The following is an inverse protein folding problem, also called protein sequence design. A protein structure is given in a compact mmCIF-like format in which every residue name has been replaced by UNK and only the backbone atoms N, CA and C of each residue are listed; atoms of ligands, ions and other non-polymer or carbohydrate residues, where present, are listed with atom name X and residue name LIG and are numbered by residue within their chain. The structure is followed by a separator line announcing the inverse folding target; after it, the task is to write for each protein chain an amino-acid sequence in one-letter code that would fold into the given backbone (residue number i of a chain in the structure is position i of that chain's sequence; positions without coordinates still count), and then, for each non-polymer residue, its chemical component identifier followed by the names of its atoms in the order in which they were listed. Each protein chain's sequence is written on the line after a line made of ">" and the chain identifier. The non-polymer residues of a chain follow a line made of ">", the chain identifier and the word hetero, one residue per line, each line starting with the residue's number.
data_IF_412976820240
#
_entry.id   IF_412976820240
#
_cell.length_a   1.000
_cell.length_b   1.000
_cell.length_c   1.000
_cell.angle_alpha   90.00
_cell.angle_beta   90.00
_cell.angle_gamma   90.00
#
_symmetry.space_group_name_H-M   'P 1'
#
loop_
_entity.id
_entity.type
_entity.pdbx_description
1 polymer ?
#
# COMPACT_ATOMS: atom_id res chain seq x y z
N UNK A 1 -1.93 8.57 19.77
CA UNK A 1 -1.36 9.32 18.74
C UNK A 1 -1.70 9.26 16.90
N UNK A 2 -0.78 10.28 16.82
CA UNK A 2 -1.34 10.55 14.97
C UNK A 2 -0.17 10.26 14.40
N UNK A 3 0.21 9.63 13.29
CA UNK A 3 1.19 9.06 12.96
C UNK A 3 0.80 8.54 11.13
N UNK A 4 1.62 9.56 10.60
CA UNK A 4 1.75 9.38 9.26
C UNK A 4 2.55 8.37 8.52
N UNK A 5 2.05 7.35 7.75
CA UNK A 5 2.46 5.99 7.51
C UNK A 5 2.13 5.35 5.69
N UNK A 6 2.94 5.07 5.31
CA UNK A 6 2.86 4.72 3.88
C UNK A 6 3.38 2.73 3.37
N UNK A 7 2.62 2.59 2.68
CA UNK A 7 2.99 1.57 1.97
C UNK A 7 2.95 1.43 0.72
N UNK A 8 3.76 0.63 -0.04
CA UNK A 8 3.91 0.59 -1.33
C UNK A 8 2.90 -1.04 -1.26
N UNK A 9 2.00 -1.27 -1.68
CA UNK A 9 0.77 -2.21 -1.90
C UNK A 9 1.06 -3.27 -3.38
N UNK A 10 0.79 -4.33 -3.04
CA UNK A 10 0.69 -4.87 -4.48
C UNK A 10 -0.26 -6.05 -4.20
N UNK A 11 -1.52 -6.05 -5.30
CA UNK A 11 -2.20 -7.21 -5.25
C UNK A 11 -1.67 -8.43 -5.88
N UNK A 12 -1.48 -9.73 -5.28
CA UNK A 12 -0.93 -10.78 -5.37
C UNK A 12 -2.09 -12.31 -5.38
N UNK A 13 -1.80 -13.37 -6.53
CA UNK A 13 -2.43 -14.47 -5.60
C UNK A 13 -1.54 -15.69 -5.82
N UNK A 14 -2.16 -16.36 -4.85
CA UNK A 14 -0.80 -17.68 -4.77
C UNK A 14 -1.98 -19.32 -4.69
N UNK A 15 -1.49 -20.26 -4.74
CA UNK A 15 -1.91 -21.21 -4.79
C UNK A 15 -1.81 -21.73 -3.08
N UNK A 16 -3.00 -21.73 -2.30
CA UNK A 16 -3.21 -22.22 -0.97
C UNK A 16 -3.57 -23.45 -0.87
N UNK A 17 -3.61 -23.99 0.54
CA UNK A 17 -4.24 -25.28 1.09
C UNK A 17 -5.90 -25.57 0.45
N UNK A 18 -6.40 -24.87 0.45
CA UNK A 18 -7.79 -25.40 -0.36
C UNK A 18 -8.18 -24.34 -1.51
N UNK A 19 -7.44 -23.65 -1.84
CA UNK A 19 -7.42 -23.11 -3.85
C UNK A 19 -6.68 -21.85 -3.95
N UNK A 20 -6.91 -21.30 -5.06
CA UNK A 20 -6.66 -19.95 -4.84
C UNK A 20 -6.78 -18.98 -3.89
N UNK A 21 -5.48 -18.25 -3.59
CA UNK A 21 -6.01 -17.23 -2.47
C UNK A 21 -5.66 -15.73 -3.26
N UNK A 22 -5.84 -15.07 -2.41
CA UNK A 22 -5.86 -13.27 -3.02
C UNK A 22 -5.20 -12.41 -1.80
N UNK A 23 -4.67 -11.58 -1.83
CA UNK A 23 -4.03 -10.40 -0.98
C UNK A 23 -2.56 -9.32 -1.36
N UNK A 24 -2.74 -8.96 -0.59
CA UNK A 24 -1.70 -7.27 -0.44
C UNK A 24 -0.36 -7.92 -0.25
N UNK A 25 0.57 -8.11 -1.27
CA UNK A 25 1.92 -8.20 -0.81
C UNK A 25 2.30 -6.78 -0.58
N UNK A 26 3.24 -6.64 0.72
CA UNK A 26 3.50 -5.08 1.11
C UNK A 26 5.15 -5.46 1.37
N UNK A 27 6.03 -4.72 0.42
CA UNK A 27 7.58 -4.98 -0.03
C UNK A 27 8.22 -4.14 1.07
N UNK A 28 7.58 -2.98 1.43
CA UNK A 28 8.29 -1.75 2.07
C UNK A 28 6.52 -1.28 2.67
N UNK A 29 6.75 -0.66 3.96
CA UNK A 29 6.25 0.31 4.75
C UNK A 29 7.32 1.57 5.67
N UNK A 30 6.29 2.74 5.51
CA UNK A 30 7.08 3.60 5.94
C UNK A 30 6.30 4.54 6.83
N UNK A 31 7.03 5.39 7.97
CA UNK A 31 6.35 5.91 9.03
C UNK A 31 6.89 6.62 9.67
N UNK A 32 6.37 8.37 9.77
CA UNK A 32 6.91 9.67 10.22
C UNK A 32 7.30 9.32 11.76
N UNK A 33 6.41 8.14 13.21
CA UNK A 33 6.66 7.84 13.71
C UNK A 33 8.46 7.28 14.06
N UNK A 34 9.13 7.56 15.34
CA UNK A 34 9.97 7.78 15.88
C UNK A 34 10.26 6.40 17.03
N UNK A 35 9.30 6.09 17.22
CA UNK A 35 8.81 4.60 18.28
C UNK A 35 8.70 3.40 17.28
N UNK A 36 7.97 3.74 16.09
CA UNK A 36 7.51 2.54 15.64
C UNK A 36 8.77 1.64 14.53
N UNK A 37 10.19 2.63 14.49
CA UNK A 37 11.20 2.02 13.80
C UNK A 37 11.84 1.16 14.47
N UNK A 38 11.86 0.76 15.66
CA UNK A 38 12.59 0.31 16.53
C UNK A 38 11.78 -1.24 17.27
N UNK A 39 10.22 -1.07 17.20
CA UNK A 39 9.57 -2.17 17.81
C UNK A 39 9.50 -2.96 16.45
N UNK A 40 9.85 -3.80 16.24
CA UNK A 40 9.19 -5.28 15.20
C UNK A 40 8.88 -5.92 16.07
N UNK A 41 7.65 -6.01 15.64
CA UNK A 41 6.80 -7.83 15.82
C UNK A 41 6.02 -7.71 16.78
N UNK A 42 4.98 -6.92 17.32
CA UNK A 42 3.86 -6.81 18.79
C UNK A 42 3.22 -6.21 18.34
N UNK A 43 2.95 -5.29 18.04
CA UNK A 43 1.42 -4.11 17.90
C UNK A 43 1.24 -4.07 16.27
N UNK A 44 2.70 -4.00 15.66
CA UNK A 44 2.60 -3.83 14.06
C UNK A 44 3.60 -4.41 13.89
N UNK A 45 2.80 -5.69 12.97
CA UNK A 45 3.75 -6.65 12.14
C UNK A 45 4.39 -5.96 10.75
N UNK A 46 5.57 -6.08 10.60
CA UNK A 46 6.26 -5.79 9.12
C UNK A 46 7.17 -4.63 9.59
N UNK A 47 8.60 -4.87 9.31
CA UNK A 47 9.67 -3.60 9.50
C UNK A 47 9.18 -2.20 8.26
N UNK A 48 9.52 -0.97 9.48
CA UNK A 48 8.77 0.25 8.81
C UNK A 48 10.47 0.79 8.91
N UNK A 49 10.77 1.51 7.69
CA UNK A 49 11.43 2.48 7.12
C UNK A 49 10.77 3.88 7.43
N UNK A 50 12.04 4.72 8.41
CA UNK A 50 12.08 6.30 8.65
C UNK A 50 11.81 7.07 7.22
N UNK A 51 10.24 7.97 7.68
CA UNK A 51 10.37 8.68 6.60
C UNK A 51 10.03 10.11 7.28
N UNK A 52 10.05 11.39 6.30
CA UNK A 52 9.75 12.43 6.95
C UNK A 52 8.65 12.63 5.84
N UNK A 53 7.43 13.02 6.29
CA UNK A 53 6.19 13.31 5.70
C UNK A 53 6.33 14.55 5.27
N UNK A 54 5.33 15.05 4.62
CA UNK A 54 4.74 16.46 4.32
C UNK A 54 3.58 16.34 3.83
N UNK A 55 2.20 16.56 4.44
CA UNK A 55 0.54 16.20 3.88
C UNK A 55 -0.41 17.40 4.40
N UNK A 56 -0.81 17.61 3.14
CA UNK A 56 -1.60 18.64 3.13
C UNK A 56 -3.24 18.03 2.81
N UNK A 57 -4.15 18.46 3.98
CA UNK A 57 -5.06 17.57 3.47
C UNK A 57 -6.84 19.07 3.70
N UNK A 58 -7.31 19.26 2.71
CA UNK A 58 -8.59 19.73 2.68
C UNK A 58 -9.39 19.39 2.20
N UNK A 59 -11.19 19.83 2.01
CA UNK A 59 -12.02 19.16 1.45
C UNK A 59 -11.59 18.90 0.19
N UNK A 60 -11.19 19.58 -0.71
CA UNK A 60 -11.32 19.62 -1.75
C UNK A 60 -9.44 19.04 -2.48
N UNK A 61 -8.93 18.86 -1.57
CA UNK A 61 -7.09 18.27 -1.87
C UNK A 61 -6.81 17.67 -0.78
N UNK A 62 -5.99 16.30 -1.50
CA UNK A 62 -5.15 15.40 -0.69
C UNK A 62 -4.05 15.93 -0.93
N UNK A 63 -2.56 16.07 -0.62
CA UNK A 63 -1.32 15.81 -1.12
C UNK A 63 -0.34 15.56 -0.05
N UNK A 64 0.37 14.19 -0.43
CA UNK A 64 1.27 13.42 0.75
C UNK A 64 2.45 13.22 -0.34
N UNK A 65 3.39 13.85 0.10
CA UNK A 65 4.79 13.72 -0.12
C UNK A 65 5.65 13.27 1.21
N UNK A 66 6.54 11.86 1.01
CA UNK A 66 7.17 11.67 1.70
C UNK A 66 9.24 11.18 1.38
N UNK A 67 9.75 11.37 1.92
CA UNK A 67 11.32 10.83 1.72
C UNK A 67 11.56 9.74 2.68
N UNK A 68 12.09 8.77 2.51
CA UNK A 68 12.64 7.87 3.27
C UNK A 68 13.87 8.24 3.88
N UNK A 69 14.44 7.95 4.83
CA UNK A 69 15.65 8.12 5.48
C UNK A 69 17.07 7.23 4.91
N UNK A 70 16.98 6.00 4.27
CA UNK A 70 17.69 5.34 3.85
C UNK A 70 17.79 6.13 2.53
N UNK A 71 17.33 6.90 1.73
CA UNK A 71 17.70 7.79 0.67
C UNK A 71 16.64 7.03 -1.11
N UNK A 72 16.13 5.81 -0.27
CA UNK A 72 15.66 4.62 -1.41
C UNK A 72 14.06 5.31 -1.94
N UNK A 73 13.67 5.84 -1.27
CA UNK A 73 12.32 6.26 -1.67
C UNK A 73 11.44 7.79 -1.80
N UNK A 74 11.24 8.48 -2.38
CA UNK A 74 10.31 9.47 -2.53
C UNK A 74 9.22 9.41 -3.21
N UNK A 75 7.75 10.27 -2.66
CA UNK A 75 6.91 10.26 -3.04
C UNK A 75 6.46 11.43 -2.87
N UNK A 76 5.36 12.14 -4.02
CA UNK A 76 4.84 12.93 -4.03
C UNK A 76 3.17 13.25 -4.94
N UNK A 77 2.49 13.01 -4.13
CA UNK A 77 1.19 12.73 -4.89
C UNK A 77 0.31 14.03 -5.01
N UNK A 78 -0.75 14.50 -5.63
CA UNK A 78 -1.41 15.62 -5.00
C UNK A 78 -2.88 15.06 -5.91
N UNK A 79 -4.21 15.13 -5.26
CA UNK A 79 -5.10 14.54 -5.66
C UNK A 79 -6.36 15.13 -5.73
N UNK A 80 -7.41 15.62 -5.94
CA UNK A 80 -8.42 16.33 -5.59
C UNK A 80 -9.66 15.61 -5.75
N UNK A 81 -10.51 15.09 -4.76
CA UNK A 81 -12.14 14.35 -4.47
C UNK A 81 -12.86 14.95 -5.61
N UNK A 82 -13.76 13.73 -6.57
CA UNK A 82 -14.03 13.68 -7.45
C UNK A 82 -15.67 12.96 -7.50
N UNK A 83 -16.56 13.32 -7.99
CA UNK A 83 -18.17 12.15 -7.53
C UNK A 83 -17.79 10.94 -8.54
N UNK A 84 -16.58 11.19 -9.57
CA UNK A 84 -17.02 9.52 -10.11
C UNK A 84 -15.28 9.87 -10.62
N UNK A 85 -15.23 8.35 -11.03
CA UNK A 85 -13.83 7.79 -11.29
C UNK A 85 -13.89 7.88 -12.72
N UNK A 86 -13.26 8.58 -13.58
CA UNK A 86 -12.90 8.89 -14.82
C UNK A 86 -11.23 8.29 -15.47
N UNK A 87 -11.29 7.87 -16.71
CA UNK A 87 -9.50 7.38 -17.44
C UNK A 87 -9.11 6.39 -16.43
N UNK A 88 -9.44 5.51 -15.73
CA UNK A 88 -9.45 4.34 -15.58
C UNK A 88 -9.15 3.34 -16.52
N UNK A 89 -8.33 2.31 -16.66
CA UNK A 89 -8.52 1.48 -17.93
C UNK A 89 -8.39 -0.12 -17.15
N UNK A 90 -7.94 0.05 -15.78
CA UNK A 90 -8.43 -1.23 -14.71
C UNK A 90 -10.09 -1.24 -13.77
N UNK A 91 -10.66 -0.46 -14.45
CA UNK A 91 -12.24 -0.53 -13.48
C UNK A 91 -12.76 0.47 -14.49
N UNK A 92 -14.09 -0.24 -14.33
CA UNK A 92 -15.33 0.41 -14.80
C UNK A 92 -15.63 1.83 -14.34
N UNK A 93 -16.04 1.40 -12.99
CA UNK A 93 -15.79 2.77 -12.17
C UNK A 93 -15.71 2.82 -10.60
N UNK A 94 -16.32 3.36 -10.05
CA UNK A 94 -15.91 3.65 -8.52
C UNK A 94 -16.13 2.64 -7.77
N UNK A 95 -17.45 1.77 -7.98
CA UNK A 95 -18.19 0.44 -7.65
C UNK A 95 -17.34 -0.05 -7.46
N UNK A 96 -16.60 -0.68 -8.92
CA UNK A 96 -15.48 -1.46 -9.32
C UNK A 96 -14.11 -1.75 -8.36
N UNK A 97 -13.72 -0.43 -8.78
CA UNK A 97 -12.45 0.16 -7.58
C UNK A 97 -12.81 -0.21 -6.22
N UNK A 98 -13.68 0.18 -5.38
CA UNK A 98 -14.11 0.42 -4.49
C UNK A 98 -14.02 -1.67 -3.88
N UNK A 99 -14.86 -2.38 -4.62
CA UNK A 99 -14.90 -3.59 -4.37
C UNK A 99 -13.26 -4.15 -4.20
N UNK A 100 -12.44 -3.98 -5.36
CA UNK A 100 -11.27 -4.81 -5.17
C UNK A 100 -10.33 -3.83 -4.28
N UNK A 101 -10.49 -2.79 -3.72
CA UNK A 101 -9.38 -2.57 -2.65
C UNK A 101 -10.49 -3.01 -1.46
N UNK A 102 -11.19 -2.94 -1.25
CA UNK A 102 -12.27 -3.87 -0.04
C UNK A 102 -11.75 -5.05 0.26
N UNK A 103 -11.67 -5.67 -1.08
CA UNK A 103 -11.08 -7.44 -0.79
C UNK A 103 -9.64 -6.94 -0.70
N UNK A 104 -9.02 -6.41 -0.97
CA UNK A 104 -7.48 -6.52 -0.68
C UNK A 104 -7.53 -5.64 0.63
N UNK A 105 -8.24 -6.55 1.45
CA UNK A 105 -7.77 -6.34 3.02
C UNK A 105 -6.76 -6.77 3.97
N UNK A 106 -6.61 -7.95 3.39
CA UNK A 106 -5.58 -8.86 3.82
C UNK A 106 -4.07 -8.40 2.72
N UNK A 107 -2.86 -8.62 4.21
CA UNK A 107 -1.53 -7.39 3.86
C UNK A 107 -0.66 -8.46 4.20
N UNK A 108 0.36 -8.88 3.52
CA UNK A 108 1.70 -9.53 3.98
C UNK A 108 2.97 -8.92 4.11
N UNK A 109 3.85 -8.32 5.13
CA UNK A 109 4.64 -7.63 4.56
C UNK A 109 5.86 -8.33 4.81
N UNK A 110 6.99 -8.21 3.64
CA UNK A 110 8.38 -8.84 3.69
C UNK A 110 9.11 -8.27 5.54
N UNK A 111 9.43 -9.39 5.88
CA UNK A 111 10.91 -9.37 7.51
C UNK A 111 12.21 -9.77 6.53
N UNK A 112 13.14 -8.80 7.22
CA UNK A 112 14.33 -9.10 7.14
C UNK A 112 15.11 -10.24 7.33
N UNK A 113 14.26 -11.36 7.58
CA UNK A 113 14.99 -12.57 7.94
C UNK A 113 14.41 -13.43 6.66
N UNK A 114 13.62 -13.02 5.49
CA UNK A 114 12.98 -13.57 4.39
C UNK A 114 12.76 -14.96 4.08
N UNK A 115 12.06 -15.20 6.05
CA UNK A 115 11.85 -16.92 5.45
C UNK A 115 10.49 -16.66 6.25
N UNK A 116 9.52 -15.30 6.57
CA UNK A 116 8.19 -15.21 6.60
C UNK A 116 7.54 -14.24 6.34
N UNK A 117 6.45 -14.19 6.19
CA UNK A 117 5.58 -13.06 5.96
C UNK A 117 4.69 -12.58 6.79
N UNK A 118 4.66 -11.30 7.27
CA UNK A 118 3.74 -10.60 8.57
C UNK A 118 2.40 -10.73 8.10
N UNK A 119 1.81 -11.27 8.31
CA UNK A 119 -0.48 -10.54 8.22
C UNK A 119 -0.89 -9.97 9.10
N UNK A 120 -1.52 -8.95 8.12
CA UNK A 120 -2.30 -7.99 8.79
C UNK A 120 -3.64 -7.81 8.28
N UNK A 121 -5.05 -7.83 8.69
CA UNK A 121 -6.54 -7.61 7.76
C UNK A 121 -6.81 -6.83 8.35
N UNK A 122 -6.96 -5.70 7.33
CA UNK A 122 -7.90 -4.56 7.50
C UNK A 122 -9.21 -4.65 8.08
N UNK A 123 -9.74 -4.64 9.35
CA UNK A 123 -11.44 -4.40 9.50
C UNK A 123 -11.87 -2.81 9.38
N UNK A 124 -12.85 -2.56 8.90
CA UNK A 124 -13.78 -1.55 8.78
C UNK A 124 -15.39 -2.00 8.70
N UNK A 125 -16.13 -1.19 9.35
CA UNK A 125 -17.53 -1.31 9.37
C UNK A 125 -18.31 0.11 8.93
N UNK A 126 -17.51 0.94 8.14
CA UNK A 126 -17.71 2.52 7.48
C UNK A 126 -16.78 2.65 6.52
N UNK A 127 -16.24 1.51 5.89
CA UNK A 127 -15.46 1.57 4.20
C UNK A 127 -16.39 2.76 3.22
N UNK A 128 -15.44 3.64 2.86
CA UNK A 128 -15.97 4.43 1.80
C UNK A 128 -14.61 5.05 1.29
N UNK A 129 -14.74 4.96 -0.04
CA UNK A 129 -13.96 5.37 -0.92
C UNK A 129 -15.05 6.95 -1.81
N UNK A 130 -13.61 7.76 -2.14
CA UNK A 130 -13.96 9.06 -2.54
C UNK A 130 -13.00 8.58 -3.86
N UNK A 131 -13.41 8.70 -5.73
CA UNK A 131 -12.88 9.52 -6.51
C UNK A 131 -11.90 9.97 -6.89
N UNK A 132 -10.65 10.08 -7.27
CA UNK A 132 -9.41 11.33 -7.33
C UNK A 132 -9.20 11.61 -8.44
N UNK A 133 -9.08 12.98 -9.07
CA UNK A 133 -8.68 13.44 -10.22
C UNK A 133 -7.13 13.92 -9.87
N UNK A 134 -6.29 12.76 -9.99
CA UNK A 134 -4.58 12.98 -9.85
C UNK A 134 -3.99 14.34 -10.64
N UNK A 135 -3.95 15.45 -9.73
CA UNK A 135 -3.14 16.80 -10.27
C UNK A 135 -1.76 16.39 -10.81
N UNK A 136 -0.83 15.96 -9.62
CA UNK A 136 0.11 15.15 -9.92
C UNK A 136 0.82 14.13 -9.31
N UNK A 137 1.77 12.94 -9.34
CA UNK A 137 2.01 11.86 -9.25
C UNK A 137 3.36 11.49 -9.42
N UNK A 138 4.18 11.68 -8.60
CA UNK A 138 5.68 10.91 -8.62
C UNK A 138 6.07 10.01 -7.67
N UNK A 139 6.70 8.89 -7.87
CA UNK A 139 7.15 8.15 -6.83
C UNK A 139 8.74 7.17 -7.05
N UNK A 140 9.64 7.44 -6.77
CA UNK A 140 10.88 6.53 -7.62
C UNK A 140 10.72 5.30 -7.27
N UNK A 141 9.78 4.78 -6.07
CA UNK A 141 9.41 3.01 -6.32
C UNK A 141 9.14 3.25 -7.58
N UNK A 142 7.94 3.15 -8.06
CA UNK A 142 7.43 3.08 -10.01
C UNK A 142 8.48 3.79 -10.06
N UNK A 143 9.10 4.75 -10.51
CA UNK A 143 9.87 5.20 -11.40
C UNK A 143 11.18 4.89 -11.53
N UNK A 144 11.42 3.77 -10.35
CA UNK A 144 12.74 2.80 -10.98
C UNK A 144 12.72 1.59 -11.77
N UNK A 145 13.57 2.08 -12.75
CA UNK A 145 13.57 1.32 -14.30
C UNK A 145 14.38 -0.32 -14.43
N UNK A 146 14.82 -0.03 -13.14
CA UNK A 146 15.36 -1.66 -12.56
C UNK A 146 14.34 -2.44 -12.16
N UNK A 147 13.11 -2.17 -11.71
CA UNK A 147 12.06 -2.51 -10.41
C UNK A 147 11.06 -2.65 -11.74
N UNK A 148 10.82 -1.36 -12.14
CA UNK A 148 9.39 -1.50 -13.27
C UNK A 148 10.31 -0.97 -14.89
N UNK A 149 10.53 -2.12 -15.67
CA UNK A 149 10.63 -1.69 -16.90
C UNK A 149 9.97 -0.21 -17.69
N UNK A 150 10.41 0.66 -18.46
CA UNK A 150 9.43 1.19 -18.92
C UNK A 150 7.82 0.70 -19.72
N UNK A 151 7.40 1.29 -18.94
CA UNK A 151 5.43 0.86 -19.39
C UNK A 151 5.28 -0.31 -18.90
N UNK A 152 5.79 -1.00 -17.73
CA UNK A 152 5.28 -2.20 -17.08
C UNK A 152 4.32 -1.44 -15.67
N UNK A 153 4.62 0.01 -15.57
CA UNK A 153 4.29 0.40 -14.11
C UNK A 153 3.26 1.75 -14.77
N UNK A 154 2.14 1.64 -14.83
CA UNK A 154 1.53 3.25 -15.28
C UNK A 154 0.65 3.72 -14.08
N UNK A 155 0.37 4.58 -13.96
CA UNK A 155 -0.65 5.69 -12.75
C UNK A 155 -2.28 5.11 -13.56
N UNK A 156 -2.72 4.65 -13.06
CA UNK A 156 -4.14 3.78 -13.71
C UNK A 156 -5.13 5.36 -12.69
N UNK A 157 -5.41 5.32 -11.71
CA UNK A 157 -6.35 6.08 -10.89
C UNK A 157 -5.49 6.32 -9.08
N UNK A 158 -6.41 7.61 -8.72
CA UNK A 158 -6.55 7.76 -7.17
C UNK A 158 -7.65 7.68 -6.48
N UNK A 159 -7.81 6.84 -5.41
CA UNK A 159 -8.84 6.87 -4.63
C UNK A 159 -8.22 7.27 -3.29
N UNK A 160 -9.56 8.27 -2.69
CA UNK A 160 -9.32 8.79 -1.27
C UNK A 160 -10.12 8.61 -0.13
N UNK A 161 -9.70 7.94 1.04
CA UNK A 161 -11.00 7.59 2.15
C UNK A 161 -10.34 8.53 3.20
N UNK A 162 -11.47 9.22 4.04
CA UNK A 162 -11.57 10.14 4.93
C UNK A 162 -11.89 9.47 6.39
N UNK A 163 -11.35 9.52 6.88
CA UNK A 163 -12.77 9.37 8.61
C UNK A 163 -13.02 8.31 8.54
N UNK A 164 -12.47 7.22 8.05
CA UNK A 164 -12.61 5.35 7.82
C UNK A 164 -12.20 5.14 9.12
N UNK A 165 -13.37 4.83 10.59
CA UNK A 165 -12.95 3.63 11.87
C UNK A 165 -12.12 2.54 10.91
N UNK A 166 -11.01 2.35 11.56
CA UNK A 166 -10.67 0.89 10.99
C UNK A 166 -9.65 0.59 11.97
N UNK A 167 -9.60 -0.74 11.99
CA UNK A 167 -8.58 -1.89 13.10
C UNK A 167 -7.89 -2.88 12.19
N UNK A 168 -6.92 -3.03 12.99
CA UNK A 168 -5.74 -4.12 12.24
C UNK A 168 -6.05 -5.31 12.88
N UNK A 169 -6.57 -6.54 12.39
CA UNK A 169 -6.06 -7.90 13.25
C UNK A 169 -4.95 -8.49 12.35
N UNK A 170 -4.28 -9.08 13.37
CA UNK A 170 -2.91 -9.99 13.01
C UNK A 170 -3.58 -11.39 12.61
N UNK A 171 -3.08 -11.67 11.54
CA UNK A 171 -3.11 -12.95 10.43
C UNK A 171 -1.92 -13.39 11.20
N UNK A 172 -2.08 -15.21 10.36
CA UNK A 172 -0.67 -15.86 10.82
C UNK A 172 -0.08 -15.72 10.11
N UNK A 173 1.20 -15.49 10.55
CA UNK A 173 2.25 -15.32 9.77
C UNK A 173 2.63 -16.50 8.24
N UNK A 174 3.01 -16.30 7.28
CA UNK A 174 2.59 -17.03 5.93
C UNK A 174 4.38 -17.68 6.09
N UNK A 175 4.44 -18.62 5.60
CA UNK A 175 6.10 -18.94 5.57
C UNK A 175 6.26 -18.65 3.95
N UNK A 176 7.51 -17.75 3.64
CA UNK A 176 7.88 -17.06 2.53
C UNK A 176 9.32 -18.49 1.98
N UNK A 177 8.59 -19.63 1.19
CA UNK A 177 9.88 -19.93 0.70
C UNK A 177 10.58 -19.41 -0.49
N UNK A 178 11.69 -19.30 -0.16
CA UNK A 178 12.66 -18.70 -1.15
C UNK A 178 12.40 -19.66 -2.25
N UNK A 179 11.76 -19.06 -3.63
CA UNK A 179 11.57 -20.00 -4.83
C UNK A 179 13.30 -20.29 -5.08
N UNK A 180 12.87 -21.80 -5.32
CA UNK A 180 14.40 -22.54 -5.80
C UNK A 180 14.36 -21.68 -7.26
N UNK A 181 15.42 -21.57 -7.66
CA UNK A 181 16.11 -20.78 -8.76
C UNK A 181 14.95 -21.31 -10.18
N UNK A 182 14.83 -20.22 -11.07
CA UNK A 182 14.31 -20.66 -12.16
C UNK A 182 15.71 -20.69 -12.90
N UNK A 183 15.60 -22.60 -13.16
CA UNK A 183 16.31 -23.02 -14.58
C UNK A 183 15.94 -22.00 -15.31
N UNK A 184 17.33 -21.55 -16.49
CA UNK A 184 16.95 -20.90 -17.58
C UNK A 184 16.68 -22.28 -18.73
#
# INVERSE_FOLDING_TARGET
>A
LRSENAAHRIAVEWDGPDGIETGVYIPRRDTASRLNTWAGGRVFPGEHGRADFQVHETPGQVRVAFATWDGDTRVDVTVEPSDELRGSELFADLSEASRFFQNGAKGYSATRSGGHLDGMELHTDAWHVEAGRVRSAASSFFDDPDRFPPGTATLDCALVMRNVPADWHPLPAMTAERGAHVAR
#
